data_IF_995016535343
#
_entry.id   IF_995016535343
#
_cell.length_a   1.000
_cell.length_b   1.000
_cell.length_c   1.000
_cell.angle_alpha   90.00
_cell.angle_beta   90.00
_cell.angle_gamma   90.00
#
_symmetry.space_group_name_H-M   'P 1'
#
loop_
_entity.id
_entity.type
_entity.pdbx_description
1 polymer ?
#
# COMPACT_ATOMS: atom_id res chain seq x y z
N UNK A 1 -8.71 -18.60 0.26
CA UNK A 1 -8.76 -17.23 -0.28
C UNK A 1 -8.89 -16.48 0.12
N UNK A 2 -8.46 -15.00 0.42
CA UNK A 2 -9.08 -13.98 1.57
C UNK A 2 -9.79 -12.91 0.19
N UNK A 3 -9.16 -12.20 -1.03
CA UNK A 3 -9.56 -11.55 -1.99
C UNK A 3 -9.93 -12.27 -3.27
N UNK A 4 -11.41 -11.91 -3.78
CA UNK A 4 -11.02 -12.55 -5.05
C UNK A 4 -10.99 -11.05 -5.98
N UNK A 5 -10.74 -10.69 -6.96
CA UNK A 5 -11.03 -9.82 -7.83
C UNK A 5 -11.30 -10.81 -9.08
N UNK A 6 -12.77 -10.16 -9.93
CA UNK A 6 -13.05 -11.02 -11.09
C UNK A 6 -13.11 -10.31 -12.38
N UNK A 7 -12.53 -10.02 -13.42
CA UNK A 7 -12.90 -9.53 -14.63
C UNK A 7 -13.49 -7.77 -14.17
N UNK A 8 -12.47 -6.89 -13.13
CA UNK A 8 -13.49 -5.88 -12.66
C UNK A 8 -13.16 -4.41 -14.05
N UNK A 9 -13.94 -3.72 -14.08
CA UNK A 9 -14.31 -2.89 -15.21
C UNK A 9 -14.55 -1.54 -14.40
N UNK A 10 -13.46 -0.66 -14.73
CA UNK A 10 -14.45 0.71 -13.86
C UNK A 10 -13.85 1.99 -14.98
N UNK A 11 -15.53 2.54 -15.05
CA UNK A 11 -15.33 3.45 -16.08
C UNK A 11 -16.07 4.73 -15.31
N UNK A 12 -15.40 5.94 -15.53
CA UNK A 12 -16.12 6.88 -15.08
C UNK A 12 -16.82 7.92 -15.94
N UNK A 13 -18.12 8.67 -15.86
CA UNK A 13 -18.23 9.43 -16.58
C UNK A 13 -17.68 10.60 -16.78
N UNK A 14 -18.15 11.20 -18.12
CA UNK A 14 -17.74 12.14 -18.45
C UNK A 14 -18.31 13.91 -17.66
N UNK A 15 -17.68 14.60 -17.13
CA UNK A 15 -18.08 15.71 -16.39
C UNK A 15 -18.75 16.82 -17.17
N UNK A 16 -18.75 16.69 -18.46
CA UNK A 16 -19.19 17.81 -19.04
C UNK A 16 -20.31 16.90 -20.36
N UNK A 17 -21.22 17.79 -20.79
CA UNK A 17 -22.24 17.10 -21.54
C UNK A 17 -21.52 16.70 -22.77
N UNK A 18 -21.03 15.44 -23.44
CA UNK A 18 -20.73 15.34 -24.70
C UNK A 18 -19.10 15.25 -24.45
N UNK A 19 -18.47 14.87 -23.35
CA UNK A 19 -16.99 14.45 -22.83
C UNK A 19 -17.49 12.64 -23.07
N UNK A 20 -16.67 11.93 -23.19
CA UNK A 20 -16.46 10.32 -23.28
C UNK A 20 -16.58 9.84 -22.05
N UNK A 21 -17.02 8.61 -21.76
CA UNK A 21 -16.62 7.83 -20.44
C UNK A 21 -15.49 7.62 -20.40
N UNK A 22 -14.44 7.78 -18.58
CA UNK A 22 -13.08 7.58 -18.73
C UNK A 22 -12.60 6.48 -18.22
N UNK A 23 -12.20 5.21 -19.09
CA UNK A 23 -11.97 3.65 -18.98
C UNK A 23 -11.19 3.67 -17.63
N UNK A 24 -10.50 3.70 -16.36
CA UNK A 24 -9.57 3.58 -15.99
C UNK A 24 -9.21 1.61 -15.38
N UNK A 25 -10.31 1.16 -15.62
CA UNK A 25 -9.82 -0.29 -15.25
C UNK A 25 -10.84 -1.31 -16.24
N UNK A 26 -10.09 -2.04 -16.84
CA UNK A 26 -10.57 -2.76 -17.86
C UNK A 26 -10.32 -4.61 -17.73
N UNK A 27 -11.23 -5.33 -17.29
CA UNK A 27 -10.66 -7.18 -17.47
C UNK A 27 -9.99 -7.41 -16.41
N UNK A 28 -9.66 -6.39 -15.69
CA UNK A 28 -9.16 -7.12 -13.97
C UNK A 28 -9.21 -7.66 -12.91
N UNK A 29 -7.93 -8.98 -13.10
CA UNK A 29 -8.49 -9.81 -12.26
C UNK A 29 -6.91 -10.39 -11.75
N UNK A 30 -7.34 -10.79 -10.31
CA UNK A 30 -6.28 -11.21 -9.40
C UNK A 30 -6.88 -11.98 -8.19
N UNK A 31 -6.08 -12.73 -7.44
CA UNK A 31 -6.75 -13.71 -5.94
C UNK A 31 -5.52 -13.32 -5.11
N UNK A 32 -5.86 -13.10 -3.66
CA UNK A 32 -5.25 -12.70 -2.73
C UNK A 32 -5.77 -13.82 -1.36
N UNK A 33 -4.50 -14.63 -1.16
CA UNK A 33 -4.40 -15.74 -0.15
C UNK A 33 -4.85 -15.05 1.50
N UNK A 34 -5.01 -15.92 2.35
CA UNK A 34 -4.77 -15.59 3.66
C UNK A 34 -3.88 -15.47 4.27
N UNK A 35 -3.60 -14.20 4.79
CA UNK A 35 -2.39 -14.10 5.25
C UNK A 35 -1.35 -13.37 4.16
N UNK A 36 -1.75 -13.48 3.00
CA UNK A 36 -0.89 -12.96 2.11
C UNK A 36 -0.55 -11.94 2.20
N UNK A 37 0.64 -10.86 2.05
CA UNK A 37 0.59 -9.58 1.96
C UNK A 37 0.87 -9.67 0.40
N UNK A 38 -0.17 -8.35 -0.33
CA UNK A 38 0.31 -8.02 -1.99
C UNK A 38 0.49 -6.66 -1.89
N UNK A 39 0.96 -6.27 -2.95
CA UNK A 39 1.47 -4.90 -3.75
C UNK A 39 0.94 -4.80 -4.40
N UNK A 40 0.28 -3.61 -5.03
CA UNK A 40 -0.17 -3.04 -6.36
C UNK A 40 0.77 -2.16 -6.73
N UNK A 41 1.31 -2.36 -7.52
CA UNK A 41 2.94 -1.70 -7.92
C UNK A 41 2.56 -0.90 -9.55
N UNK A 42 2.91 0.28 -9.61
CA UNK A 42 2.67 1.26 -11.01
C UNK A 42 2.45 2.43 -10.93
N UNK A 43 2.41 3.17 -11.70
CA UNK A 43 2.63 4.36 -12.51
C UNK A 43 1.45 5.30 -11.78
N UNK A 44 1.32 6.53 -11.52
CA UNK A 44 0.56 7.28 -11.48
C UNK A 44 -0.72 6.96 -12.33
N UNK A 45 -2.00 6.94 -12.05
CA UNK A 45 -3.19 7.10 -12.91
C UNK A 45 -3.32 5.33 -13.65
N UNK A 46 -2.65 4.71 -13.04
CA UNK A 46 -3.16 3.56 -13.81
C UNK A 46 -4.49 2.42 -13.16
N UNK A 47 -5.18 3.09 -12.26
CA UNK A 47 -5.59 2.15 -11.38
C UNK A 47 -6.09 2.05 -10.09
N UNK A 48 -4.63 2.22 -9.24
CA UNK A 48 -4.03 1.17 -8.21
C UNK A 48 -5.60 1.53 -6.77
N UNK A 49 -5.44 2.90 -6.94
CA UNK A 49 -6.31 3.43 -5.91
C UNK A 49 -8.13 2.92 -6.35
N UNK A 50 -7.95 2.89 -7.57
CA UNK A 50 -9.54 2.86 -7.82
C UNK A 50 -9.58 1.29 -7.45
N UNK A 51 -8.91 0.35 -7.76
CA UNK A 51 -8.71 -1.03 -7.23
C UNK A 51 -9.02 -1.55 -5.71
N UNK A 52 -8.13 -0.73 -5.29
CA UNK A 52 -8.35 -0.67 -3.59
C UNK A 52 -9.55 -0.10 -3.24
N UNK A 53 -10.04 1.27 -3.69
CA UNK A 53 -11.04 1.31 -3.42
C UNK A 53 -12.08 0.47 -3.97
N UNK A 54 -12.52 -0.32 -4.87
CA UNK A 54 -13.34 -0.90 -5.00
C UNK A 54 -13.44 -2.40 -4.27
N UNK A 55 -12.03 -2.85 -4.05
CA UNK A 55 -12.28 -3.94 -3.07
C UNK A 55 -12.77 -3.46 -1.45
N UNK A 56 -11.93 -2.25 -1.42
CA UNK A 56 -13.10 -1.91 0.00
C UNK A 56 -14.68 -1.54 0.20
N UNK A 57 -15.65 -1.21 -0.97
CA UNK A 57 -16.28 -1.34 -1.60
C UNK A 57 -16.64 0.21 -1.44
N UNK A 58 -15.69 0.73 -1.44
CA UNK A 58 -16.30 2.28 -1.24
C UNK A 58 -16.54 2.85 -3.14
N UNK A 59 -16.61 2.48 -4.08
CA UNK A 59 -17.03 2.19 -5.37
C UNK A 59 -17.49 0.92 -5.10
N UNK A 60 -18.13 1.02 -6.59
CA UNK A 60 -18.86 -0.35 -7.25
C UNK A 60 -18.14 -0.30 -9.05
N UNK A 61 -17.67 -1.41 -9.43
CA UNK A 61 -16.76 -2.09 -10.43
C UNK A 61 -18.56 -1.75 -10.97
N UNK A 62 -17.75 -1.00 -12.48
CA UNK A 62 -19.08 -1.32 -13.56
C UNK A 62 -19.33 -2.56 -13.82
N UNK A 63 -18.24 -3.32 -14.25
CA UNK A 63 -18.35 -4.85 -14.71
C UNK A 63 -17.58 -5.83 -13.93
N UNK A 64 -17.78 -7.00 -13.69
CA UNK A 64 -17.08 -7.91 -12.56
C UNK A 64 -17.70 -7.69 -10.94
N UNK A 65 -17.15 -8.68 -10.21
CA UNK A 65 -17.24 -8.96 -9.13
C UNK A 65 -16.23 -9.14 -8.35
N UNK A 66 -16.23 -8.81 -7.00
CA UNK A 66 -14.97 -8.71 -6.00
C UNK A 66 -15.71 -9.69 -4.55
N UNK A 67 -14.64 -10.34 -4.26
CA UNK A 67 -15.52 -11.33 -3.08
C UNK A 67 -14.47 -11.00 -2.12
N UNK A 68 -14.63 -10.95 -0.96
CA UNK A 68 -13.81 -10.59 0.49
C UNK A 68 -14.29 -11.88 1.12
N UNK A 69 -13.19 -12.89 1.76
CA UNK A 69 -13.79 -14.21 2.52
C UNK A 69 -14.70 -14.84 2.25
N UNK A 70 -14.79 -14.74 1.01
CA UNK A 70 -16.36 -15.68 0.08
C UNK A 70 -17.50 -14.83 0.19
N UNK A 71 -17.62 -13.50 0.59
CA UNK A 71 -18.66 -12.56 0.35
C UNK A 71 -18.12 -11.50 -0.67
N UNK A 72 -19.35 -11.58 -1.78
CA UNK A 72 -19.82 -10.48 -2.64
C UNK A 72 -19.38 -8.69 -2.36
N UNK A 73 -18.87 -8.04 -2.48
CA UNK A 73 -18.51 -6.95 -1.58
C UNK A 73 -19.67 -5.70 -2.33
N UNK A 74 -20.66 -5.36 -1.67
CA UNK A 74 -21.40 -4.16 -1.84
C UNK A 74 -21.29 -2.67 -1.44
N UNK A 75 -20.56 -2.80 -0.37
CA UNK A 75 -20.34 -1.73 0.73
C UNK A 75 -19.00 -2.00 1.54
N UNK A 76 -18.99 -1.17 2.04
CA UNK A 76 -17.91 -0.90 2.91
C UNK A 76 -18.61 -1.79 4.07
N UNK A 77 -17.19 -2.54 5.20
CA UNK A 77 -17.74 -3.91 6.11
C UNK A 77 -16.67 -3.74 7.03
N UNK A 78 -17.19 -4.52 8.32
CA UNK A 78 -15.87 -4.51 9.33
C UNK A 78 -15.19 -5.51 9.19
N UNK A 79 -15.23 -6.27 8.15
CA UNK A 79 -14.28 -7.50 7.90
C UNK A 79 -12.88 -7.09 7.29
N UNK A 80 -12.90 -5.66 6.60
CA UNK A 80 -11.96 -5.19 5.94
C UNK A 80 -11.70 -3.62 6.76
N UNK A 81 -10.47 -3.52 6.75
CA UNK A 81 -9.63 -2.02 7.17
C UNK A 81 -9.45 -1.42 6.08
N UNK A 82 -9.40 0.27 5.83
CA UNK A 82 -8.54 0.95 4.82
C UNK A 82 -8.08 1.76 6.16
N UNK A 83 -6.84 1.93 5.14
CA UNK A 83 -5.98 3.17 5.41
C UNK A 83 -5.39 4.26 4.53
N UNK A 84 -5.94 5.61 4.78
CA UNK A 84 -5.87 6.43 3.57
C UNK A 84 -4.53 7.01 3.33
N UNK A 85 -4.53 7.48 2.33
CA UNK A 85 -3.09 8.25 1.68
C UNK A 85 -2.74 9.27 2.49
N UNK A 86 -3.52 10.20 3.20
CA UNK A 86 -3.57 11.51 4.09
C UNK A 86 -3.50 11.28 5.80
N UNK A 87 -3.81 9.61 6.14
CA UNK A 87 -4.27 9.01 6.92
C UNK A 87 -5.42 9.36 7.59
N UNK A 88 -6.18 10.38 7.12
CA UNK A 88 -7.59 10.90 7.70
C UNK A 88 -7.69 10.44 9.11
N UNK A 89 -7.01 10.89 10.07
CA UNK A 89 -7.25 11.20 11.48
C UNK A 89 -7.93 12.09 11.83
N UNK A 90 -8.74 12.17 12.80
CA UNK A 90 -10.09 13.02 13.23
C UNK A 90 -8.88 13.89 14.14
N UNK A 91 -8.67 15.50 13.50
CA UNK A 91 -7.78 16.08 14.18
C UNK A 91 -8.56 16.73 15.90
N UNK A 92 -9.85 16.68 15.95
CA UNK A 92 -10.48 16.77 17.27
C UNK A 92 -10.18 15.49 17.94
N UNK A 93 -9.74 14.56 17.97
CA UNK A 93 -9.53 13.25 18.69
C UNK A 93 -8.14 13.30 19.02
N UNK A 94 -7.84 13.25 20.76
CA UNK A 94 -6.37 12.57 21.03
C UNK A 94 -5.92 11.36 20.16
N UNK A 95 -4.85 10.72 20.09
CA UNK A 95 -4.21 9.70 19.57
C UNK A 95 -4.78 8.34 19.85
N UNK A 96 -5.06 8.13 21.48
CA UNK A 96 -5.80 6.96 21.88
C UNK A 96 -7.14 6.70 21.68
N UNK A 97 -7.74 7.99 21.21
CA UNK A 97 -9.08 8.62 21.00
C UNK A 97 -9.18 7.88 19.48
N UNK A 98 -8.40 8.29 18.74
CA UNK A 98 -8.54 7.92 17.40
C UNK A 98 -8.24 6.42 16.75
N UNK A 99 -7.28 5.37 17.66
CA UNK A 99 -7.18 4.32 17.78
C UNK A 99 -8.60 3.26 18.65
N UNK A 100 -8.97 4.00 19.33
CA UNK A 100 -10.20 3.63 20.43
C UNK A 100 -11.63 3.63 19.28
N UNK A 101 -11.57 4.68 18.65
CA UNK A 101 -13.20 5.42 17.71
C UNK A 101 -13.61 4.14 16.93
N UNK A 102 -13.24 2.83 16.40
CA UNK A 102 -14.30 2.16 15.35
C UNK A 102 -14.26 1.06 16.41
N UNK A 103 -13.05 0.46 17.62
CA UNK A 103 -13.86 -0.13 18.75
C UNK A 103 -15.05 0.38 19.74
N UNK A 104 -15.13 1.82 19.78
CA UNK A 104 -16.17 1.89 20.15
C UNK A 104 -17.51 1.74 19.32
N UNK A 105 -17.46 2.11 17.51
CA UNK A 105 -18.22 1.75 16.74
C UNK A 105 -19.17 0.79 16.42
N UNK A 106 -18.00 -0.54 16.57
CA UNK A 106 -18.39 -1.83 17.13
C UNK A 106 -19.05 -2.18 18.34
N UNK A 107 -19.36 -1.16 19.27
CA UNK A 107 -19.94 -1.66 20.75
C UNK A 107 -18.92 -2.71 21.61
N UNK A 108 -17.67 -3.01 21.04
CA UNK A 108 -17.10 -3.29 22.24
C UNK A 108 -16.68 -2.87 23.41
N UNK A 109 -16.94 -3.59 24.39
CA UNK A 109 -16.85 -3.13 25.60
C UNK A 109 -15.82 -2.76 26.20
N UNK A 110 -15.79 -1.67 27.39
CA UNK A 110 -14.94 -0.81 27.93
C UNK A 110 -13.69 -1.17 28.03
N UNK A 111 -13.79 -2.06 29.27
CA UNK A 111 -13.05 -2.59 29.97
C UNK A 111 -11.65 -3.45 28.53
N UNK A 112 -12.61 -4.09 27.35
CA UNK A 112 -11.67 -5.12 26.47
C UNK A 112 -10.90 -3.87 25.50
N UNK A 113 -11.83 -2.56 24.76
CA UNK A 113 -11.00 -0.77 24.63
C UNK A 113 -9.68 -1.15 25.13
N UNK A 114 -9.88 -0.84 26.52
CA UNK A 114 -8.83 -0.45 27.14
C UNK A 114 -7.24 -1.53 27.28
N UNK A 115 -7.57 -3.02 27.49
CA UNK A 115 -7.09 -3.47 27.29
C UNK A 115 -5.65 -3.45 25.81
N UNK A 116 -7.05 -3.65 25.14
CA UNK A 116 -6.38 -3.40 23.18
C UNK A 116 -5.75 -1.78 23.05
N UNK A 117 -5.95 -1.08 23.59
CA UNK A 117 -5.61 0.18 23.16
C UNK A 117 -4.39 0.21 23.81
N UNK A 118 -4.01 -0.38 24.98
CA UNK A 118 -2.71 -0.78 25.58
C UNK A 118 -2.08 -0.95 24.71
N UNK A 119 -2.17 -2.58 24.54
CA UNK A 119 -1.03 -3.22 23.49
C UNK A 119 -0.51 -2.77 21.91
N UNK A 120 -1.52 -1.76 21.44
CA UNK A 120 -1.35 -1.34 20.30
C UNK A 120 -0.69 -0.38 20.70
N UNK A 121 -0.58 0.53 21.65
CA UNK A 121 0.17 1.96 21.71
C UNK A 121 1.28 1.18 22.34
N UNK A 122 1.57 0.14 22.80
CA UNK A 122 3.07 -0.45 23.68
C UNK A 122 3.63 -0.70 22.01
N UNK A 123 2.90 -1.59 21.31
CA UNK A 123 3.36 -2.04 19.61
C UNK A 123 4.12 -1.05 19.06
N UNK A 124 3.35 0.07 18.88
CA UNK A 124 3.77 1.25 17.86
C UNK A 124 4.74 2.17 19.10
N UNK A 125 5.17 2.06 20.12
CA UNK A 125 5.97 2.71 20.80
C UNK A 125 5.27 4.23 21.13
N UNK A 126 3.86 4.17 21.57
CA UNK A 126 2.88 5.65 21.41
C UNK A 126 2.52 5.82 22.47
N UNK A 127 2.97 4.94 23.56
CA UNK A 127 2.25 4.79 25.28
C UNK A 127 2.82 6.60 25.57
N UNK A 128 3.47 6.96 25.39
CA UNK A 128 3.60 8.29 25.95
C UNK A 128 2.62 9.55 25.55
N UNK A 129 2.34 9.12 24.19
CA UNK A 129 1.84 10.53 23.21
C UNK A 129 0.27 9.84 22.93
N UNK A 130 -0.36 8.95 23.93
CA UNK A 130 -1.64 8.74 24.17
C UNK A 130 -2.90 9.59 23.96
N UNK A 131 -2.51 11.10 25.20
CA UNK A 131 -3.31 12.03 25.60
C UNK A 131 -2.78 13.38 24.59
N UNK A 132 -1.94 13.25 23.71
CA UNK A 132 -1.87 14.27 22.79
C UNK A 132 -2.41 14.68 21.63
N UNK A 133 -3.05 15.26 20.98
CA UNK A 133 -3.41 15.73 19.96
C UNK A 133 -2.93 15.46 18.87
N UNK A 134 -3.35 15.19 17.53
CA UNK A 134 -2.85 14.80 16.04
C UNK A 134 -2.15 15.81 15.40
N UNK A 135 -2.37 17.19 15.90
CA UNK A 135 -1.09 18.26 15.52
C UNK A 135 0.19 18.28 16.06
N UNK A 136 0.27 17.67 17.64
CA UNK A 136 0.75 17.88 18.24
C UNK A 136 1.80 16.66 17.96
N UNK A 137 1.72 16.33 17.30
CA UNK A 137 2.85 14.13 16.70
C UNK A 137 3.07 14.70 15.12
N UNK A 138 4.70 14.08 14.79
CA UNK A 138 5.28 13.73 13.80
C UNK A 138 4.05 13.35 12.81
N UNK A 139 4.92 13.46 11.47
CA UNK A 139 4.54 12.69 10.13
C UNK A 139 4.14 10.97 10.58
N UNK A 140 5.42 10.77 10.75
CA UNK A 140 5.77 9.11 10.62
C UNK A 140 4.38 8.50 12.60
N UNK A 141 4.76 9.49 13.71
CA UNK A 141 3.43 8.82 14.23
C UNK A 141 2.06 9.06 14.06
N UNK A 142 1.53 10.11 13.03
CA UNK A 142 0.66 10.06 12.68
C UNK A 142 0.54 8.72 11.65
N UNK A 143 1.14 8.21 11.10
CA UNK A 143 1.03 7.04 10.49
C UNK A 143 0.76 5.56 11.31
N UNK A 144 1.52 5.76 12.22
CA UNK A 144 1.44 4.63 13.18
C UNK A 144 0.00 4.58 13.76
N UNK A 145 -0.54 5.70 14.22
CA UNK A 145 -2.03 6.51 14.85
C UNK A 145 -2.82 5.84 13.39
N UNK A 146 -2.97 6.01 12.05
CA UNK A 146 -3.56 5.34 11.59
C UNK A 146 -3.61 4.25 11.28
N UNK A 147 -2.57 3.31 11.48
CA UNK A 147 -2.47 2.05 10.99
C UNK A 147 -2.95 0.85 12.07
N UNK A 148 -2.48 1.27 13.43
CA UNK A 148 -3.20 1.25 14.77
C UNK A 148 -5.07 1.13 14.71
N UNK A 149 -5.12 2.33 14.20
CA UNK A 149 -6.79 2.38 14.12
C UNK A 149 -7.15 1.80 13.13
N UNK A 150 -6.75 1.36 12.02
CA UNK A 150 -7.03 0.21 11.27
C UNK A 150 -7.32 -1.00 11.72
N UNK A 151 -6.04 -1.49 12.71
CA UNK A 151 -5.66 -2.59 13.03
C UNK A 151 -6.71 -2.77 13.97
N UNK A 152 -7.07 -2.30 14.88
CA UNK A 152 -7.77 -1.93 16.82
C UNK A 152 -8.94 -2.82 16.65
N UNK A 153 -9.60 -3.16 15.67
CA UNK A 153 -10.65 -4.33 15.28
C UNK A 153 -10.24 -5.34 14.67
N UNK A 154 -9.17 -5.72 15.08
CA UNK A 154 -8.37 -7.38 14.34
C UNK A 154 -8.91 -7.67 12.49
N UNK A 155 -9.37 -6.97 12.09
CA UNK A 155 -9.61 -6.89 10.56
C UNK A 155 -9.10 -8.09 9.90
N UNK A 156 -9.81 -9.00 9.67
CA UNK A 156 -9.35 -9.60 8.48
C UNK A 156 -8.63 -9.43 7.22
N UNK A 157 -8.90 -8.01 6.49
CA UNK A 157 -8.36 -7.90 5.32
C UNK A 157 -7.67 -6.38 5.83
N UNK A 158 -6.85 -5.89 5.75
CA UNK A 158 -5.79 -4.33 5.65
C UNK A 158 -5.75 -3.97 4.26
N UNK A 159 -6.24 -2.95 3.62
CA UNK A 159 -6.29 -2.27 2.40
C UNK A 159 -5.25 -1.12 3.03
N UNK A 160 -4.14 -0.70 1.75
CA UNK A 160 -3.23 0.52 2.57
C UNK A 160 -3.07 1.28 1.31
N UNK A 161 -3.47 2.38 1.21
CA UNK A 161 -3.03 3.50 0.10
C UNK A 161 -2.11 4.33 -0.05
N UNK A 162 -0.68 4.24 -0.40
CA UNK A 162 0.20 4.71 -0.40
C UNK A 162 0.70 4.80 1.31
N UNK A 163 1.17 3.92 1.95
CA UNK A 163 0.85 4.27 3.10
C UNK A 163 2.01 5.01 4.05
N UNK A 164 3.27 4.73 3.29
CA UNK A 164 4.84 5.30 3.41
C UNK A 164 5.03 6.53 2.80
N UNK A 165 4.36 7.26 1.86
CA UNK A 165 4.67 8.21 0.55
C UNK A 165 5.16 9.39 1.22
N UNK A 166 4.47 10.16 2.73
CA UNK A 166 4.70 11.31 3.20
C UNK A 166 5.88 11.51 3.97
N UNK A 167 7.17 10.58 4.31
CA UNK A 167 7.83 10.61 5.17
C UNK A 167 9.20 9.94 4.16
N UNK A 168 10.27 10.87 5.20
CA UNK A 168 11.30 10.65 4.75
C UNK A 168 12.11 9.52 4.32
N UNK A 169 13.07 9.66 4.20
CA UNK A 169 13.83 7.88 3.63
C UNK A 169 13.86 6.94 4.80
N UNK A 170 14.99 7.46 6.04
CA UNK A 170 15.50 6.86 7.59
C UNK A 170 13.76 6.70 8.11
N UNK A 171 12.91 7.28 8.17
CA UNK A 171 12.02 7.22 8.67
C UNK A 171 11.13 5.78 7.92
N UNK A 172 11.12 6.27 6.65
CA UNK A 172 10.43 5.39 5.82
C UNK A 172 10.64 4.07 6.26
N UNK A 173 11.69 3.62 6.13
CA UNK A 173 12.99 2.17 6.51
C UNK A 173 12.25 1.80 7.74
N UNK A 174 12.23 2.54 9.53
CA UNK A 174 11.60 2.31 9.72
C UNK A 174 10.46 1.82 9.93
N UNK A 175 9.36 2.45 9.50
CA UNK A 175 8.24 2.34 9.71
C UNK A 175 7.53 1.02 8.92
N UNK A 176 8.58 0.93 8.11
CA UNK A 176 8.31 -0.61 7.04
C UNK A 176 8.70 -2.08 7.84
N UNK A 177 9.67 -1.48 8.47
CA UNK A 177 9.88 -2.70 9.58
C UNK A 177 9.10 -3.03 10.93
N UNK A 178 8.40 -1.98 11.42
CA UNK A 178 7.42 -2.06 12.48
C UNK A 178 5.96 -2.27 11.87
N UNK A 179 6.11 -1.79 10.40
CA UNK A 179 4.87 -2.55 10.07
C UNK A 179 4.78 -4.43 9.40
N UNK A 180 5.77 -4.73 8.93
CA UNK A 180 6.29 -6.38 8.63
C UNK A 180 6.28 -6.84 9.99
N UNK A 181 6.62 -6.07 11.34
CA UNK A 181 6.49 -6.81 12.70
C UNK A 181 5.01 -7.00 13.19
N UNK A 182 3.99 -5.79 12.88
CA UNK A 182 2.54 -5.95 13.44
C UNK A 182 2.23 -7.22 12.26
N UNK A 183 2.14 -6.92 11.65
CA UNK A 183 1.84 -7.58 10.29
C UNK A 183 1.48 -9.09 10.55
N UNK A 184 3.42 -9.56 10.33
CA UNK A 184 3.77 -10.93 10.74
C UNK A 184 3.11 -11.18 12.11
N UNK A 185 2.64 -10.58 12.97
CA UNK A 185 2.14 -10.98 13.93
C UNK A 185 0.71 -11.76 14.21
N UNK A 186 -0.12 -10.74 13.20
CA UNK A 186 -1.34 -10.99 13.31
C UNK A 186 -1.62 -11.65 12.16
N UNK A 187 -0.97 -12.40 10.96
CA UNK A 187 -1.51 -12.57 9.70
C UNK A 187 -2.20 -12.22 9.00
N UNK A 188 -2.72 -10.53 9.25
CA UNK A 188 -3.39 -10.65 8.63
C UNK A 188 -3.03 -10.59 7.36
N UNK A 189 -4.46 -10.55 5.99
CA UNK A 189 -4.00 -10.62 4.50
C UNK A 189 -4.23 -8.87 4.15
N UNK A 190 -3.32 -8.42 3.99
CA UNK A 190 -2.78 -7.23 3.22
C UNK A 190 -3.03 -6.99 1.41
N UNK A 191 -3.61 -5.88 1.46
CA UNK A 191 -3.60 -5.06 -0.44
C UNK A 191 -2.71 -4.00 -0.23
N UNK A 192 -1.98 -3.46 -0.79
CA UNK A 192 -1.60 -2.03 -0.90
C UNK A 192 -1.18 -1.62 -1.86
N UNK A 193 -1.04 -0.22 -1.88
CA UNK A 193 -0.99 0.53 -3.44
C UNK A 193 0.82 1.02 -2.82
N UNK A 194 1.34 1.07 -3.79
CA UNK A 194 2.78 1.84 -3.83
C UNK A 194 3.17 2.21 -5.19
N UNK A 195 4.39 3.39 -5.25
CA UNK A 195 4.67 3.28 -6.55
C UNK A 195 6.26 3.02 -6.51
N UNK A 196 6.31 2.45 -5.06
CA UNK A 196 8.23 2.30 -4.53
C UNK A 196 8.57 1.20 -5.13
N UNK A 197 9.56 0.63 -5.74
CA UNK A 197 9.82 -0.61 -5.87
C UNK A 197 10.29 -1.17 -4.36
N UNK A 198 11.01 -0.64 -4.26
CA UNK A 198 11.94 -1.29 -3.10
C UNK A 198 10.89 -1.18 -2.11
N UNK A 199 9.69 -0.54 -1.83
CA UNK A 199 8.84 -0.34 -0.83
C UNK A 199 8.37 -2.15 -1.18
N UNK A 200 7.73 -2.01 -2.32
CA UNK A 200 7.03 -3.30 -2.77
C UNK A 200 7.49 -4.25 -2.70
N UNK A 201 9.19 -4.43 -2.59
CA UNK A 201 9.92 -5.80 -2.48
C UNK A 201 9.89 -6.13 -1.19
N UNK A 202 10.66 -5.00 -0.07
CA UNK A 202 10.72 -5.09 0.93
C UNK A 202 9.03 -5.99 1.87
N UNK A 203 8.12 -5.36 1.38
CA UNK A 203 6.77 -5.48 2.53
C UNK A 203 6.13 -7.11 1.81
N UNK A 204 6.08 -7.00 0.33
CA UNK A 204 5.08 -8.18 -0.29
C UNK A 204 5.54 -9.23 -0.13
N UNK A 205 4.55 -10.57 -0.20
CA UNK A 205 5.06 -11.63 -0.51
C UNK A 205 4.61 -11.95 -2.18
N UNK A 206 4.04 -10.59 -2.86
CA UNK A 206 3.75 -10.84 -4.05
C UNK A 206 3.55 -9.37 -4.42
N UNK A 207 4.31 -9.00 -5.95
CA UNK A 207 4.07 -7.29 -6.71
C UNK A 207 3.21 -7.93 -8.04
N UNK A 208 1.86 -7.17 -8.00
CA UNK A 208 1.18 -7.12 -9.60
C UNK A 208 1.64 -5.76 -9.76
N UNK A 209 1.95 -5.93 -10.93
CA UNK A 209 2.61 -4.36 -11.79
C UNK A 209 1.39 -4.29 -12.62
N UNK A 210 1.05 -3.00 -12.49
CA UNK A 210 -0.33 -2.59 -12.98
C UNK A 210 0.41 -1.24 -13.87
N UNK A 211 -0.27 -1.36 -15.22
CA UNK A 211 0.05 -0.33 -16.85
C UNK A 211 -1.12 0.83 -16.52
N UNK A 212 -0.96 1.66 -17.57
CA UNK A 212 -1.99 2.93 -17.72
C UNK A 212 -2.86 2.88 -18.70
N UNK A 213 -2.31 1.17 -19.07
CA UNK A 213 -3.21 1.01 -20.36
C UNK A 213 -4.46 0.31 -19.56
N UNK A 214 -5.36 0.94 -18.71
CA UNK A 214 -6.56 0.63 -18.15
C UNK A 214 -6.29 -0.44 -17.01
N UNK A 215 -5.24 -0.19 -16.31
CA UNK A 215 -5.00 -1.03 -15.21
C UNK A 215 -4.36 -2.39 -15.71
N UNK A 216 -3.86 -2.66 -16.99
CA UNK A 216 -3.99 -3.79 -17.37
C UNK A 216 -2.39 -4.79 -16.31
N UNK A 217 -2.61 -5.60 -16.48
CA UNK A 217 -1.59 -6.50 -15.34
C UNK A 217 -0.36 -7.12 -16.16
N UNK A 218 0.72 -6.34 -15.84
CA UNK A 218 1.63 -6.78 -16.88
C UNK A 218 2.60 -7.86 -16.28
N UNK A 219 2.80 -7.95 -14.85
CA UNK A 219 3.58 -8.99 -14.29
C UNK A 219 2.79 -9.53 -13.13
N UNK A 220 2.66 -10.37 -12.68
CA UNK A 220 2.36 -10.84 -10.85
C UNK A 220 3.53 -11.87 -10.48
N UNK A 221 4.14 -10.96 -9.89
CA UNK A 221 5.80 -11.45 -9.39
C UNK A 221 5.64 -12.07 -7.58
N UNK A 222 5.52 -13.26 -7.83
CA UNK A 222 5.85 -13.88 -6.41
C UNK A 222 7.69 -13.24 -5.89
N UNK A 223 7.57 -12.69 -4.12
CA UNK A 223 8.92 -12.64 -3.97
C UNK A 223 9.32 -13.97 -2.80
N UNK A 224 10.28 -14.55 -3.56
CA UNK A 224 11.01 -15.79 -2.36
C UNK A 224 12.01 -15.27 -2.19
N UNK A 225 11.36 -14.25 -0.53
CA UNK A 225 12.54 -14.05 -0.06
C UNK A 225 12.30 -13.70 1.68
N UNK A 226 13.29 -14.86 2.46
CA UNK A 226 13.03 -15.12 3.82
C UNK A 226 12.29 -13.63 4.63
N UNK A 227 11.93 -13.37 5.57
CA UNK A 227 11.47 -12.87 6.64
C UNK A 227 12.43 -12.47 8.06
N UNK A 228 13.49 -11.63 8.83
CA UNK A 228 13.15 -10.37 7.73
C UNK A 228 13.83 -10.44 6.79
N UNK A 229 13.54 -9.18 5.74
CA UNK A 229 13.97 -8.14 4.39
C UNK A 229 15.61 -8.45 4.83
N UNK A 230 16.46 -8.35 4.18
CA UNK A 230 17.90 -7.75 4.05
C UNK A 230 18.05 -7.26 2.58
N UNK A 231 18.23 -5.96 3.22
CA UNK A 231 18.22 -5.31 1.17
C UNK A 231 19.85 -5.77 0.89
N UNK A 232 20.67 -5.96 1.90
CA UNK A 232 22.02 -6.19 1.44
C UNK A 232 21.98 -7.93 0.34
N UNK A 233 21.16 -8.18 0.47
CA UNK A 233 20.88 -9.86 -0.13
C UNK A 233 20.82 -9.41 -1.94
N UNK A 234 22.13 -10.16 -2.15
CA UNK A 234 21.85 -10.07 -3.65
C UNK A 234 20.28 -10.34 -4.74
N UNK A 235 19.81 -11.48 -4.06
CA UNK A 235 18.10 -11.45 -4.69
C UNK A 235 17.69 -10.72 -4.42
N UNK A 236 17.07 -9.44 -3.28
CA UNK A 236 17.08 -8.82 -2.87
C UNK A 236 16.94 -7.50 -4.20
N UNK A 237 18.22 -7.77 -4.69
CA UNK A 237 18.69 -6.89 -6.03
C UNK A 237 18.03 -7.04 -6.63
N UNK A 238 18.22 -7.75 -6.97
CA UNK A 238 17.94 -9.07 -8.27
C UNK A 238 16.27 -8.71 -8.58
N UNK A 239 14.86 -8.71 -7.94
CA UNK A 239 13.95 -8.62 -7.88
C UNK A 239 13.68 -7.38 -8.01
N UNK A 240 13.98 -6.22 -7.34
CA UNK A 240 14.38 -4.81 -7.28
C UNK A 240 14.51 -4.45 -8.67
N UNK A 241 15.80 -4.67 -9.36
CA UNK A 241 15.89 -4.62 -10.54
C UNK A 241 14.85 -4.83 -12.03
N UNK A 242 14.32 -6.42 -11.64
CA UNK A 242 13.17 -6.76 -12.65
C UNK A 242 11.98 -6.34 -12.52
N UNK A 243 11.52 -5.73 -11.06
CA UNK A 243 10.59 -4.69 -10.81
C UNK A 243 10.81 -3.28 -11.51
N UNK A 244 11.68 -3.38 -11.71
CA UNK A 244 12.15 -1.59 -12.34
C UNK A 244 12.55 -1.86 -13.81
N UNK A 245 12.74 -2.56 -14.55
CA UNK A 245 12.17 -2.87 -15.56
C UNK A 245 11.26 -3.14 -16.63
N UNK A 246 10.49 -3.88 -15.32
CA UNK A 246 8.97 -3.69 -15.89
C UNK A 246 7.87 -2.72 -15.69
N UNK A 247 8.90 -1.90 -14.45
CA UNK A 247 7.75 -0.58 -14.06
C UNK A 247 8.26 0.70 -15.23
N UNK A 248 9.31 0.29 -15.97
CA UNK A 248 9.67 1.05 -16.84
C UNK A 248 8.65 0.67 -17.96
N UNK A 249 8.60 -0.18 -18.53
CA UNK A 249 7.59 -0.36 -19.81
C UNK A 249 5.97 0.26 -19.67
N UNK A 250 5.73 0.03 -17.92
CA UNK A 250 3.94 0.63 -17.14
C UNK A 250 4.30 1.91 -17.56
N UNK A 251 5.64 2.84 -17.50
CA UNK A 251 5.53 4.20 -17.81
C UNK A 251 5.84 4.23 -19.40
N UNK A 252 5.58 4.10 -20.53
CA UNK A 252 5.61 4.02 -21.69
C UNK A 252 4.29 4.61 -21.99
N UNK A 253 4.11 5.87 -22.57
CA UNK A 253 2.38 6.17 -23.29
C UNK A 253 1.89 7.20 -22.77
N UNK A 254 2.69 8.17 -21.93
CA UNK A 254 1.65 8.96 -21.48
C UNK A 254 2.22 10.57 -20.89
N UNK A 255 1.61 11.40 -20.20
CA UNK A 255 1.99 12.94 -19.51
C UNK A 255 2.63 11.94 -18.62
N UNK A 256 3.62 12.71 -18.24
CA UNK A 256 4.72 11.81 -16.97
C UNK A 256 3.95 13.07 -15.63
N UNK A 257 3.78 12.49 -14.39
CA UNK A 257 3.47 13.00 -13.62
C UNK A 257 4.43 13.31 -12.48
N UNK A 258 4.19 14.33 -11.27
CA UNK A 258 5.90 14.07 -10.21
C UNK A 258 6.12 12.76 -9.38
N UNK A 259 4.46 12.10 -9.00
CA UNK A 259 5.14 10.63 -9.25
C UNK A 259 6.28 10.08 -9.94
N UNK A 260 5.73 10.10 -11.67
CA UNK A 260 6.47 9.50 -12.40
C UNK A 260 7.66 9.90 -12.49
N UNK A 261 8.05 11.35 -12.44
CA UNK A 261 9.61 11.55 -12.32
C UNK A 261 10.12 11.08 -11.41
N UNK A 262 9.94 10.88 -9.93
CA UNK A 262 10.33 10.37 -8.38
C UNK A 262 10.28 9.02 -9.28
N UNK A 263 9.79 8.26 -9.71
CA UNK A 263 9.94 6.52 -10.27
C UNK A 263 11.61 6.85 -11.29
N UNK A 264 11.28 7.58 -12.05
CA UNK A 264 12.18 7.60 -13.50
C UNK A 264 13.50 8.04 -12.64
N UNK A 265 13.48 8.79 -11.46
CA UNK A 265 15.44 9.42 -10.48
C UNK A 265 15.27 8.06 -10.07
N UNK A 266 14.66 7.43 -8.72
CA UNK A 266 14.65 6.01 -8.59
C UNK A 266 15.66 5.00 -10.16
N UNK A 267 14.55 4.76 -11.22
CA UNK A 267 15.25 4.17 -12.30
C UNK A 267 16.78 4.33 -12.84
N UNK A 268 16.73 5.81 -12.92
CA UNK A 268 18.37 6.17 -13.29
C UNK A 268 19.35 6.14 -12.33
N UNK A 269 19.02 6.05 -11.10
CA UNK A 269 20.32 6.01 -10.02
C UNK A 269 19.97 4.42 -9.51
N UNK A 270 19.56 3.55 -10.19
CA UNK A 270 19.79 2.00 -10.09
C UNK A 270 20.27 1.63 -11.05
N UNK A 271 20.05 2.31 -12.69
CA UNK A 271 20.80 2.14 -13.91
C UNK A 271 22.14 2.75 -13.59
N UNK A 272 22.38 4.11 -12.86
CA UNK A 272 23.94 4.82 -12.41
C UNK A 272 24.93 3.39 -11.72
N UNK A 273 24.03 3.03 -10.64
CA UNK A 273 24.81 2.01 -9.88
C UNK A 273 25.29 0.74 -10.46
N UNK A 274 24.58 0.47 -11.50
CA UNK A 274 25.03 -0.80 -12.18
C UNK A 274 26.44 -0.29 -13.46
N UNK A 275 26.53 0.98 -13.80
CA UNK A 275 27.65 1.23 -14.43
C UNK A 275 29.12 0.97 -13.91
N UNK A 276 29.86 -0.22 -14.31
CA UNK A 276 31.29 -0.39 -13.68
C UNK A 276 31.59 1.24 -13.57
N UNK A 277 32.93 1.55 -12.62
CA UNK A 277 33.67 2.75 -12.71
C UNK A 277 34.90 2.45 -14.15
N UNK A 278 34.01 3.70 -15.11
CA UNK A 278 35.11 3.57 -16.64
C UNK A 278 36.31 3.67 -15.43
N UNK A 279 37.26 2.71 -16.62
CA UNK A 279 38.63 3.03 -16.21
C UNK A 279 38.85 4.30 -16.36
N UNK A 280 39.75 5.14 -15.02
CA UNK A 280 40.19 6.17 -15.25
C UNK A 280 41.95 5.81 -15.07
N UNK A 281 42.36 4.83 -15.78
CA UNK A 281 43.45 4.51 -16.06
C UNK A 281 43.93 4.55 -17.64
N UNK A 282 44.56 5.20 -17.80
CA UNK A 282 45.42 6.27 -19.25
C UNK A 282 45.40 7.33 -18.95
N UNK A 283 46.73 8.06 -18.52
CA UNK A 283 47.34 9.11 -18.72
C UNK A 283 48.79 9.39 -17.98
N UNK A 284 49.26 8.60 -18.08
CA UNK A 284 50.73 9.18 -17.63
C UNK A 284 51.50 8.27 -18.47
N UNK A 285 52.16 9.20 -19.78
CA UNK A 285 53.36 8.82 -20.25
C UNK A 285 53.76 10.14 -20.47
#
# INVERSE_FOLDING_TARGET
>A
MSISVQGISKSFKGRRKGESDNQVLKDVSFEIEEGQFVCLLGPSGCGKTTTLTIVAGFQKPTEGIIEVNGNVVTKPGPDRAFMFQNYALFPWLKVGENIEYPMKKMKVPKEERKKKLKELLEMAQLTKYENYYIHEISGGMKQRVALLRALACDPKVLLMDEPLGAVDFQMRQLLQRQLEDILGQKKTTSLMVTHDVDESVYLSDRVIVMSRDHGKILEDLKIDLPRPRDRTNPQYHAYVDQLTEILKSALSGGVYTQEDKDIMEFIQGVESAKKPAADTAGATA
#
